data_IF_997431405409
#
_entry.id   IF_997431405409
#
_cell.length_a   1.000
_cell.length_b   1.000
_cell.length_c   1.000
_cell.angle_alpha   90.00
_cell.angle_beta   90.00
_cell.angle_gamma   90.00
#
_symmetry.space_group_name_H-M   'P 1'
#
loop_
_entity.id
_entity.type
_entity.pdbx_description
1 polymer ?
#
# COMPACT_ATOMS: atom_id res chain seq x y z
N UNK A 1 -20.02 -10.38 8.46
CA UNK A 1 -20.41 -9.76 7.40
C UNK A 1 -19.32 -8.78 6.72
N UNK A 2 -19.09 -8.67 5.62
CA UNK A 2 -18.21 -7.63 5.63
C UNK A 2 -19.33 -6.09 5.47
N UNK A 3 -18.66 -5.01 6.28
CA UNK A 3 -18.88 -3.78 6.09
C UNK A 3 -19.08 -3.14 4.61
N UNK A 4 -20.13 -1.94 4.56
CA UNK A 4 -20.18 -1.48 3.15
C UNK A 4 -18.60 -0.63 3.96
N UNK A 5 -17.95 -0.54 4.35
CA UNK A 5 -17.07 -0.10 4.38
C UNK A 5 -15.55 -0.76 3.46
N UNK A 6 -15.71 -2.52 3.41
CA UNK A 6 -14.84 -3.11 2.97
C UNK A 6 -15.01 -3.28 1.57
N UNK A 7 -16.52 -3.43 1.01
CA UNK A 7 -17.08 -3.20 -0.28
C UNK A 7 -16.36 -1.73 -0.86
N UNK A 8 -16.04 -0.49 -0.40
CA UNK A 8 -15.78 0.64 -0.58
C UNK A 8 -14.41 0.36 -1.03
N UNK A 9 -13.64 -0.13 -0.13
CA UNK A 9 -12.14 -0.22 0.02
C UNK A 9 -11.97 -1.23 -1.26
N UNK A 10 -12.47 -2.28 -1.96
CA UNK A 10 -11.95 -3.25 -2.92
C UNK A 10 -12.64 -2.44 -4.11
N UNK A 11 -11.34 -1.63 -4.78
CA UNK A 11 -11.18 -1.12 -6.13
C UNK A 11 -11.92 -0.18 -6.52
N UNK A 12 -12.85 0.86 -5.13
CA UNK A 12 -13.24 2.26 -5.73
C UNK A 12 -12.29 3.25 -4.99
N UNK A 13 -11.55 2.98 -4.17
CA UNK A 13 -10.62 4.47 -3.57
C UNK A 13 -9.53 3.68 -3.60
N UNK A 14 -8.43 4.49 -4.18
CA UNK A 14 -7.07 4.12 -4.79
C UNK A 14 -6.02 5.37 -2.91
N UNK A 15 -6.46 5.41 -2.47
CA UNK A 15 -6.06 6.65 -1.99
C UNK A 15 -4.51 7.04 -1.75
N UNK A 16 -3.64 5.90 -2.37
CA UNK A 16 -2.36 6.12 -3.05
C UNK A 16 -2.13 7.22 -4.03
N UNK A 17 -2.85 7.13 -4.68
CA UNK A 17 -3.29 7.64 -6.44
C UNK A 17 -3.49 9.35 -6.05
N UNK A 18 -4.39 9.49 -5.13
CA UNK A 18 -5.33 11.13 -5.28
C UNK A 18 -5.01 11.98 -4.39
N UNK A 19 -3.85 11.50 -3.33
CA UNK A 19 -3.54 12.48 -2.28
C UNK A 19 -1.62 12.36 -2.18
N UNK A 20 -1.42 10.98 -1.39
CA UNK A 20 -0.32 10.86 -0.70
C UNK A 20 1.25 10.70 -1.80
N UNK A 21 1.15 10.70 -3.15
CA UNK A 21 2.35 10.52 -3.67
C UNK A 21 2.12 11.78 -4.88
N UNK A 22 1.72 12.67 -4.52
CA UNK A 22 1.58 13.61 -5.69
C UNK A 22 2.18 15.52 -5.99
N UNK A 23 3.01 15.07 -4.22
CA UNK A 23 4.40 16.03 -4.55
C UNK A 23 5.73 15.80 -5.11
N UNK A 24 6.13 17.02 -5.49
CA UNK A 24 7.11 16.21 -6.68
C UNK A 24 8.89 15.55 -6.27
N UNK A 25 8.60 15.95 -5.18
CA UNK A 25 9.70 15.12 -3.74
C UNK A 25 9.48 14.09 -3.52
N UNK A 26 8.58 13.75 -3.48
CA UNK A 26 7.48 12.42 -3.22
C UNK A 26 7.77 11.24 -4.30
N UNK A 27 7.23 12.10 -5.58
CA UNK A 27 7.98 11.15 -6.88
C UNK A 27 9.35 10.95 -6.93
N UNK A 28 9.90 11.94 -6.54
CA UNK A 28 11.73 11.91 -6.95
C UNK A 28 12.14 10.43 -5.59
N UNK A 29 11.49 10.23 -4.42
CA UNK A 29 12.11 9.36 -3.92
C UNK A 29 11.51 8.05 -4.09
N UNK A 30 9.81 8.20 -4.63
CA UNK A 30 9.24 7.35 -5.14
C UNK A 30 10.47 6.19 -6.35
N UNK A 31 11.31 7.31 -7.12
CA UNK A 31 11.88 6.86 -8.45
C UNK A 31 13.31 6.17 -7.59
N UNK A 32 13.93 7.20 -6.48
CA UNK A 32 15.21 6.19 -5.92
C UNK A 32 15.05 5.19 -5.41
N UNK A 33 13.42 5.31 -4.78
CA UNK A 33 13.36 3.53 -4.23
C UNK A 33 13.31 1.99 -4.80
N UNK A 34 12.81 2.88 -6.74
CA UNK A 34 12.40 2.05 -7.19
C UNK A 34 13.84 1.20 -7.64
N UNK A 35 14.55 2.45 -8.45
CA UNK A 35 16.03 2.23 -8.92
C UNK A 35 17.21 1.11 -7.90
N UNK A 36 16.70 1.20 -6.44
CA UNK A 36 17.51 0.83 -5.88
C UNK A 36 17.02 -0.66 -5.61
N UNK A 37 15.68 -0.59 -5.53
CA UNK A 37 14.67 -2.37 -5.05
C UNK A 37 15.75 -3.00 -6.58
N UNK A 38 15.09 -2.55 -8.25
CA UNK A 38 15.78 -3.28 -9.05
C UNK A 38 17.28 -3.42 -9.19
N UNK A 39 18.02 -2.61 -8.59
CA UNK A 39 19.33 -3.16 -8.35
C UNK A 39 19.61 -4.41 -7.32
N UNK A 40 19.09 -3.54 -6.50
CA UNK A 40 19.42 -4.95 -5.03
C UNK A 40 19.13 -6.16 -6.05
N UNK A 41 17.40 -6.51 -6.21
CA UNK A 41 16.86 -7.59 -6.99
C UNK A 41 18.16 -8.33 -8.33
N UNK A 42 18.89 -7.68 -8.75
CA UNK A 42 19.94 -8.48 -9.68
C UNK A 42 20.65 -9.00 -9.06
N UNK A 43 21.16 -8.43 -7.50
CA UNK A 43 22.13 -9.24 -6.85
C UNK A 43 21.76 -10.91 -5.87
N UNK A 44 20.45 -11.16 -6.45
CA UNK A 44 19.83 -11.71 -5.60
C UNK A 44 20.04 -13.14 -6.21
N UNK A 45 20.33 -14.46 -5.81
CA UNK A 45 19.86 -15.72 -6.32
C UNK A 45 18.56 -16.36 -6.32
N UNK A 46 18.05 -17.22 -7.00
CA UNK A 46 16.83 -17.26 -7.42
C UNK A 46 16.03 -17.64 -5.88
N UNK A 47 16.54 -18.64 -5.23
CA UNK A 47 16.05 -18.73 -3.90
C UNK A 47 15.46 -17.33 -2.81
N UNK A 48 16.73 -16.43 -3.13
CA UNK A 48 16.40 -15.44 -2.48
C UNK A 48 15.53 -14.17 -3.06
N UNK A 49 15.09 -14.19 -4.72
CA UNK A 49 14.35 -14.22 -5.04
C UNK A 49 12.82 -14.83 -5.04
N UNK A 50 12.38 -16.12 -4.49
CA UNK A 50 11.46 -16.31 -4.30
C UNK A 50 11.24 -16.29 -2.73
N UNK A 51 11.83 -16.14 -1.89
CA UNK A 51 11.69 -16.01 -0.33
C UNK A 51 11.24 -13.87 -0.25
N UNK A 52 11.79 -13.43 -1.26
CA UNK A 52 11.70 -11.96 -1.19
C UNK A 52 9.83 -11.29 -1.45
N UNK A 53 9.67 -12.25 -2.79
CA UNK A 53 8.25 -12.00 -3.81
C UNK A 53 7.44 -12.27 -2.57
N UNK A 54 7.81 -13.79 -2.23
CA UNK A 54 6.73 -13.73 -0.86
C UNK A 54 6.56 -13.04 0.33
N UNK A 55 7.61 -12.55 0.87
CA UNK A 55 7.30 -11.14 1.54
C UNK A 55 7.09 -10.07 1.20
N UNK A 56 7.20 -10.00 -0.39
CA UNK A 56 6.72 -8.79 -0.64
C UNK A 56 4.84 -8.34 -1.10
N UNK A 57 4.41 -9.83 -1.29
CA UNK A 57 3.03 -10.53 -1.15
C UNK A 57 2.59 -10.28 -0.11
N UNK A 58 2.88 -11.21 0.97
CA UNK A 58 2.63 -10.70 2.63
C UNK A 58 2.81 -8.88 3.26
N UNK A 59 2.96 -8.83 2.89
CA UNK A 59 3.75 -6.96 3.15
C UNK A 59 2.60 -6.13 2.60
N UNK A 60 2.08 -6.58 1.44
CA UNK A 60 1.22 -5.76 0.69
C UNK A 60 -0.18 -6.37 0.75
N UNK A 61 -0.44 -6.79 1.29
CA UNK A 61 -1.65 -7.45 1.87
C UNK A 61 -1.79 -7.15 3.17
N UNK A 62 -0.83 -6.74 3.82
CA UNK A 62 -0.71 -6.54 5.36
C UNK A 62 -1.03 -5.05 5.71
N UNK A 63 -0.11 -4.30 4.56
CA UNK A 63 -0.18 -2.56 4.58
C UNK A 63 -1.86 -2.57 3.77
N UNK A 64 -2.44 -3.34 3.44
CA UNK A 64 -3.82 -3.34 2.49
C UNK A 64 -4.71 -3.35 3.73
N UNK A 65 -4.70 -4.40 4.61
CA UNK A 65 -5.77 -4.84 5.77
C UNK A 65 -5.55 -3.29 6.63
N UNK A 66 -3.80 -3.15 7.16
CA UNK A 66 -3.90 -1.68 8.00
C UNK A 66 -4.67 -0.17 7.49
N UNK A 67 -4.28 -0.01 5.92
CA UNK A 67 -5.00 0.94 5.41
C UNK A 67 -6.58 0.75 5.38
N UNK A 68 -7.15 -0.18 4.97
CA UNK A 68 -8.67 -0.49 5.59
C UNK A 68 -9.22 -0.28 7.07
N UNK A 69 -8.38 -0.61 8.38
CA UNK A 69 -8.89 -0.19 9.74
C UNK A 69 -8.63 1.22 9.65
N UNK A 70 -7.32 1.45 9.52
CA UNK A 70 -7.17 3.39 9.06
C UNK A 70 -8.46 3.98 8.54
N UNK A 71 -8.91 3.56 7.15
CA UNK A 71 -9.88 4.31 6.80
C UNK A 71 -11.17 4.22 7.61
N UNK A 72 -11.82 3.08 8.05
CA UNK A 72 -12.84 2.86 8.75
C UNK A 72 -12.52 3.46 10.15
N UNK A 73 -11.79 3.56 10.77
CA UNK A 73 -11.58 4.29 11.70
C UNK A 73 -11.53 5.86 11.55
N UNK A 74 -11.43 6.53 10.44
CA UNK A 74 -11.24 8.00 10.51
C UNK A 74 -12.65 7.87 9.70
N UNK A 75 -13.49 6.93 9.04
CA UNK A 75 -14.80 7.37 8.71
C UNK A 75 -15.85 7.20 9.87
N UNK A 76 -15.83 5.74 11.11
CA UNK A 76 -16.72 5.87 12.02
C UNK A 76 -16.41 7.35 12.72
N UNK A 77 -14.74 7.81 13.26
CA UNK A 77 -14.44 9.01 14.37
C UNK A 77 -15.22 9.92 13.48
N UNK A 78 -14.83 10.38 12.29
CA UNK A 78 -15.60 11.88 11.65
C UNK A 78 -17.03 11.98 10.86
N UNK A 79 -17.57 11.07 10.26
CA UNK A 79 -18.90 10.66 10.28
C UNK A 79 -20.00 10.25 10.70
N UNK A 80 -19.65 9.98 12.18
CA UNK A 80 -20.58 9.83 13.40
C UNK A 80 -21.16 10.88 13.95
N UNK A 81 -20.40 11.81 14.08
CA UNK A 81 -20.62 13.40 14.48
C UNK A 81 -21.73 13.81 13.21
N UNK A 82 -22.27 13.36 12.06
CA UNK A 82 -23.25 14.11 11.16
C UNK A 82 -24.43 13.44 11.32
#
# INVERSE_FOLDING_TARGET
MSSIINELWHGNIIPQEDSRTNSKEMKELLGYMSRHHEELEKSFTDEQKETFEKFHDCWSEYMSLGEAAIFEYAFNTNFSQL
#
